data_IF_462188555228
#
_entry.id   IF_462188555228
#
_cell.length_a   1.000
_cell.length_b   1.000
_cell.length_c   1.000
_cell.angle_alpha   90.00
_cell.angle_beta   90.00
_cell.angle_gamma   90.00
#
_symmetry.space_group_name_H-M   'P 1'
#
loop_
_entity.id
_entity.type
_entity.pdbx_description
1 polymer ?
#
# COMPACT_ATOMS: atom_id res chain seq x y z
N UNK A 1 26.41 0.82 18.87
CA UNK A 1 25.74 0.69 17.83
C UNK A 1 24.97 -0.18 17.05
N UNK A 2 25.44 -1.26 17.88
CA UNK A 2 24.90 -2.30 17.15
C UNK A 2 23.10 -2.74 16.93
N UNK A 3 22.81 -1.95 18.43
CA UNK A 3 21.23 -2.34 18.50
C UNK A 3 20.49 -1.09 18.02
N UNK A 4 20.87 -0.22 18.02
CA UNK A 4 20.47 1.19 16.95
C UNK A 4 20.04 0.95 15.59
N UNK A 5 20.92 -0.14 14.50
CA UNK A 5 20.99 -0.55 13.64
C UNK A 5 20.24 -1.05 13.60
N UNK A 6 19.94 -2.09 14.48
CA UNK A 6 19.08 -3.59 14.06
C UNK A 6 17.91 -2.65 14.59
N UNK A 7 17.21 -1.52 15.45
CA UNK A 7 15.83 -1.38 15.61
C UNK A 7 15.80 -0.16 14.51
N UNK A 8 16.57 0.69 13.66
CA UNK A 8 16.11 1.28 12.98
C UNK A 8 15.89 -0.04 11.41
N UNK A 9 16.38 -0.54 11.37
CA UNK A 9 16.05 -1.62 9.94
C UNK A 9 15.08 -2.26 10.34
N UNK A 10 14.34 -2.84 11.72
CA UNK A 10 13.18 -3.06 12.19
C UNK A 10 12.19 -1.83 11.43
N UNK A 11 12.55 -0.80 11.96
CA UNK A 11 11.80 0.25 11.97
C UNK A 11 11.30 0.58 10.16
N UNK A 12 12.44 0.86 9.80
CA UNK A 12 12.44 0.22 8.21
C UNK A 12 11.56 -0.78 7.26
N UNK A 13 11.58 -2.38 8.01
CA UNK A 13 10.56 -2.85 7.52
C UNK A 13 9.26 -2.74 7.80
N UNK A 14 8.91 -2.14 9.29
CA UNK A 14 7.72 -2.22 9.47
C UNK A 14 6.57 -0.98 8.80
N UNK A 15 7.40 -0.22 8.75
CA UNK A 15 6.80 0.86 7.74
C UNK A 15 6.91 0.62 6.26
N UNK A 16 7.58 0.08 6.08
CA UNK A 16 7.69 -0.52 4.25
C UNK A 16 6.03 -1.39 4.27
N UNK A 17 6.06 -2.70 5.35
CA UNK A 17 4.51 -3.15 5.24
C UNK A 17 3.62 -2.38 5.53
N UNK A 18 3.72 -1.47 6.47
CA UNK A 18 2.47 -0.96 7.05
C UNK A 18 1.99 0.04 5.61
N UNK A 19 2.88 0.38 5.32
CA UNK A 19 2.57 1.93 3.95
C UNK A 19 1.97 0.73 3.07
N UNK A 20 2.69 -0.29 2.31
CA UNK A 20 2.33 -1.27 1.79
C UNK A 20 0.85 -2.04 1.88
N UNK A 21 0.86 -2.30 2.90
CA UNK A 21 -0.75 -2.73 3.42
C UNK A 21 -1.69 -1.56 3.11
N UNK A 22 -1.08 -0.43 3.51
CA UNK A 22 -2.17 0.48 3.45
C UNK A 22 -2.80 0.87 1.76
N UNK A 23 -1.72 0.89 1.03
CA UNK A 23 -2.00 1.09 -0.51
C UNK A 23 -2.91 -0.55 -0.97
N UNK A 24 -2.91 -1.40 -0.49
CA UNK A 24 -3.30 -2.63 -1.13
C UNK A 24 -5.24 -2.71 -0.73
N UNK A 25 -4.88 -2.75 0.97
CA UNK A 25 -6.25 -1.85 1.83
C UNK A 25 -7.13 -0.77 1.03
N UNK A 26 -6.37 0.12 0.75
CA UNK A 26 -6.68 1.59 -0.46
C UNK A 26 -7.55 0.64 -1.23
N UNK A 27 -7.00 -0.12 -2.20
CA UNK A 27 -7.86 -0.12 -3.26
C UNK A 27 -8.94 -1.52 -3.39
N UNK A 28 -8.89 -2.02 -2.15
CA UNK A 28 -9.64 -3.31 -1.59
C UNK A 28 -11.39 -2.45 -1.43
N UNK A 29 -10.80 -1.77 -0.66
CA UNK A 29 -11.61 -0.35 -0.10
C UNK A 29 -12.11 0.19 -1.37
N UNK A 30 -11.57 0.79 -2.36
CA UNK A 30 -11.73 1.24 -3.47
C UNK A 30 -12.62 0.50 -4.21
N UNK A 31 -13.18 -0.93 -4.14
CA UNK A 31 -13.67 -1.79 -5.01
C UNK A 31 -14.45 -2.15 -4.62
N UNK A 32 -14.73 -2.24 -3.47
CA UNK A 32 -15.83 -2.47 -2.18
C UNK A 32 -16.80 -1.51 -2.60
N UNK A 33 -16.42 -0.09 -2.41
CA UNK A 33 -17.11 1.53 -2.34
C UNK A 33 -17.84 1.28 -3.96
N UNK A 34 -16.55 0.90 -5.06
CA UNK A 34 -17.17 1.02 -6.50
C UNK A 34 -18.49 0.12 -6.66
N UNK A 35 -18.86 -1.40 -6.33
CA UNK A 35 -18.91 -2.68 -6.65
C UNK A 35 -20.14 -2.81 -5.71
N UNK A 36 -20.38 -2.92 -4.71
CA UNK A 36 -20.37 -3.69 -3.00
C UNK A 36 -21.15 -2.72 -2.29
N UNK A 37 -20.80 -1.09 -1.90
CA UNK A 37 -21.61 -0.12 -1.33
C UNK A 37 -22.51 0.07 -1.80
N UNK A 38 -23.51 0.02 -2.55
CA UNK A 38 -24.45 0.51 -3.22
C UNK A 38 -24.85 2.19 -3.69
N UNK A 39 -23.38 2.51 -3.40
CA UNK A 39 -23.67 3.89 -3.47
C UNK A 39 -23.74 4.91 -5.08
N UNK A 40 -22.44 3.68 -6.02
CA UNK A 40 -22.46 3.93 -7.37
C UNK A 40 -23.08 2.67 -8.14
N UNK A 41 -23.85 3.12 -9.34
CA UNK A 41 -24.72 2.34 -10.48
C UNK A 41 -23.30 1.46 -10.73
N UNK A 42 -24.11 -0.30 -11.00
CA UNK A 42 -23.42 -0.38 -11.92
C UNK A 42 -23.64 -1.02 -12.97
N UNK A 43 -23.39 -0.56 -14.39
CA UNK A 43 -23.88 -1.04 -15.72
C UNK A 43 -23.69 -2.06 -16.50
N UNK A 44 -22.16 -2.46 -16.37
CA UNK A 44 -21.98 -3.84 -17.20
C UNK A 44 -21.24 -5.11 -15.61
N UNK A 45 -21.88 -5.47 -15.19
CA UNK A 45 -21.84 -6.26 -13.53
C UNK A 45 -20.39 -5.71 -12.98
N UNK A 46 -19.82 -6.63 -11.96
CA UNK A 46 -19.16 -6.99 -11.14
C UNK A 46 -17.96 -7.69 -11.80
N UNK A 47 -16.29 -6.86 -11.79
CA UNK A 47 -15.08 -7.72 -12.10
C UNK A 47 -14.52 -8.72 -11.31
N UNK A 48 -13.97 -9.37 -11.97
CA UNK A 48 -13.17 -9.98 -10.99
C UNK A 48 -12.64 -9.77 -10.02
N UNK A 49 -12.13 -9.46 -8.77
CA UNK A 49 -11.68 -9.13 -7.96
C UNK A 49 -9.80 -8.94 -7.81
N UNK A 50 -9.60 -10.65 -8.20
CA UNK A 50 -8.11 -11.07 -8.02
C UNK A 50 -7.23 -10.05 -9.27
N UNK A 51 -8.13 -9.19 -10.62
CA UNK A 51 -7.35 -8.56 -11.41
C UNK A 51 -7.16 -6.75 -9.96
N UNK A 52 -7.94 -6.82 -9.82
CA UNK A 52 -7.53 -5.58 -8.70
C UNK A 52 -6.64 -5.67 -7.63
N UNK A 53 -6.51 -6.71 -6.91
CA UNK A 53 -5.78 -7.22 -6.45
C UNK A 53 -4.12 -7.37 -6.75
N UNK A 54 -3.87 -7.98 -7.57
CA UNK A 54 -2.47 -7.99 -8.86
C UNK A 54 -2.41 -6.54 -9.42
N UNK A 55 -3.20 -6.11 -9.83
CA UNK A 55 -3.34 -4.70 -9.97
C UNK A 55 -2.58 -3.52 -8.79
N UNK A 56 -2.87 -3.45 -7.69
CA UNK A 56 -2.60 -3.11 -6.30
C UNK A 56 -1.60 -3.33 -5.77
N UNK A 57 -0.88 -4.73 -5.93
CA UNK A 57 0.66 -5.24 -5.48
C UNK A 57 1.32 -4.60 -6.65
N UNK A 58 0.80 -4.27 -7.72
CA UNK A 58 1.81 -3.29 -8.77
C UNK A 58 2.28 -2.27 -8.32
N UNK A 59 1.04 -1.24 -7.98
CA UNK A 59 1.11 0.00 -7.63
C UNK A 59 1.93 0.40 -5.96
N UNK A 60 0.96 -0.09 -5.32
CA UNK A 60 2.27 -0.60 -3.88
C UNK A 60 3.51 -0.68 -4.19
N UNK A 61 4.27 -1.20 -5.26
CA UNK A 61 5.40 -1.67 -5.42
C UNK A 61 6.16 -0.30 -5.92
N UNK A 62 5.56 0.42 -6.82
CA UNK A 62 5.60 1.22 -6.99
C UNK A 62 5.68 2.59 -6.10
N UNK A 63 4.97 2.82 -5.80
CA UNK A 63 4.68 3.73 -4.22
C UNK A 63 5.49 3.63 -3.34
N UNK A 64 6.29 2.61 -2.97
CA UNK A 64 7.53 2.07 -2.21
C UNK A 64 8.57 2.41 -2.29
N UNK A 65 8.60 2.24 -3.78
CA UNK A 65 9.92 2.78 -4.71
C UNK A 65 9.89 4.40 -4.62
N UNK A 66 8.87 4.89 -4.56
CA UNK A 66 8.68 6.80 -4.45
C UNK A 66 8.61 6.79 -2.93
N UNK A 67 8.67 6.33 -2.04
CA UNK A 67 8.55 6.82 -0.29
C UNK A 67 10.25 6.59 -0.37
N UNK A 68 10.74 5.36 -0.96
CA UNK A 68 12.32 5.18 -0.91
C UNK A 68 13.50 6.01 -1.57
N UNK A 69 12.88 6.94 -2.51
CA UNK A 69 13.42 8.14 -3.31
C UNK A 69 13.55 9.01 -3.01
N UNK A 70 12.72 9.10 -1.98
CA UNK A 70 11.77 10.15 -1.54
C UNK A 70 12.38 10.44 0.38
N UNK A 71 13.33 9.39 0.67
CA UNK A 71 14.02 9.07 1.90
C UNK A 71 13.67 9.04 3.13
N UNK A 72 11.26 8.94 3.11
CA UNK A 72 10.62 9.09 3.82
C UNK A 72 10.68 8.14 4.86
N UNK A 73 12.11 6.89 5.00
CA UNK A 73 12.53 5.69 5.71
C UNK A 73 13.48 5.93 6.34
N UNK A 74 14.21 6.96 6.32
CA UNK A 74 15.26 7.74 6.58
C UNK A 74 14.78 8.13 8.14
N UNK A 75 16.28 7.52 9.37
CA UNK A 75 15.43 8.17 10.26
C UNK A 75 16.31 9.46 11.05
N UNK A 76 16.75 9.90 9.90
CA UNK A 76 17.11 11.83 9.94
C UNK A 76 16.21 12.47 9.40
N UNK A 77 15.28 12.09 8.92
CA UNK A 77 13.96 13.23 9.12
C UNK A 77 13.24 13.88 9.73
N UNK A 78 13.83 13.98 10.85
CA UNK A 78 12.79 14.35 12.49
C UNK A 78 13.88 15.51 12.67
#
# INVERSE_FOLDING_TARGET
MAVRRKAQFLFFILALLIDGFSVVLAFALAFWLRFYSGLIPIWYGIPPFRTYFYGSLFVAAIWMFVFYMHKLYDSESG
#
